data_IF_688872303176
#
_entry.id   IF_688872303176
#
_cell.length_a   1.000
_cell.length_b   1.000
_cell.length_c   1.000
_cell.angle_alpha   90.00
_cell.angle_beta   90.00
_cell.angle_gamma   90.00
#
_symmetry.space_group_name_H-M   'P 1'
#
loop_
_entity.id
_entity.type
_entity.pdbx_description
1 polymer ?
#
# COMPACT_ATOMS: atom_id res chain seq x y z
N UNK A 1 -1.20 14.72 -2.69
CA UNK A 1 -1.05 15.26 -2.02
C UNK A 1 -2.31 16.22 -1.77
N UNK A 2 -3.09 16.63 -0.63
CA UNK A 2 -3.84 17.70 -0.49
C UNK A 2 -3.57 18.86 -0.39
N UNK A 3 -3.71 19.79 -1.04
CA UNK A 3 -3.52 21.21 -1.08
C UNK A 3 -3.08 22.13 0.35
N UNK A 4 -3.48 21.39 1.41
CA UNK A 4 -3.59 22.18 2.31
C UNK A 4 -2.09 21.50 3.10
N UNK A 5 -1.83 19.97 3.00
CA UNK A 5 -0.44 19.41 3.28
C UNK A 5 0.40 20.03 2.56
N UNK A 6 0.29 20.52 1.00
CA UNK A 6 1.37 21.12 0.31
C UNK A 6 1.59 22.54 0.99
N UNK A 7 0.64 23.48 1.35
CA UNK A 7 0.96 24.49 1.77
C UNK A 7 1.30 24.23 3.30
N UNK A 8 1.31 24.01 4.18
CA UNK A 8 1.91 23.72 5.29
C UNK A 8 3.12 22.69 5.27
N UNK A 9 3.59 21.79 3.76
CA UNK A 9 5.23 21.68 4.08
C UNK A 9 5.99 22.89 3.57
N UNK A 10 5.36 23.57 2.89
CA UNK A 10 5.98 24.72 2.06
C UNK A 10 6.50 26.17 3.47
N UNK A 11 5.46 25.42 4.62
CA UNK A 11 5.70 26.80 5.54
C UNK A 11 7.01 26.24 6.61
N UNK A 12 6.62 24.32 7.06
CA UNK A 12 7.89 24.00 7.54
C UNK A 12 8.24 22.95 6.76
N UNK A 13 9.63 22.96 6.16
CA UNK A 13 9.96 21.89 5.19
C UNK A 13 10.79 21.13 6.20
N UNK A 14 11.25 21.32 7.29
CA UNK A 14 12.39 20.34 8.08
C UNK A 14 11.59 19.79 8.88
N UNK A 15 10.67 19.41 8.73
CA UNK A 15 10.36 18.27 10.01
C UNK A 15 10.70 16.82 10.39
N UNK A 16 10.78 16.40 11.59
CA UNK A 16 11.06 14.95 11.54
C UNK A 16 9.95 14.20 11.32
N UNK A 17 10.46 13.20 10.05
CA UNK A 17 10.10 11.78 10.29
C UNK A 17 9.40 11.03 10.94
N UNK A 18 8.51 10.32 11.13
CA UNK A 18 8.12 9.27 12.51
C UNK A 18 8.12 8.10 11.66
N UNK A 19 8.76 6.81 12.38
CA UNK A 19 8.58 6.02 11.94
C UNK A 19 7.86 4.77 12.86
N UNK A 20 7.66 3.62 12.79
CA UNK A 20 7.27 2.37 13.84
C UNK A 20 5.68 2.85 14.31
N UNK A 21 5.02 4.11 13.68
CA UNK A 21 3.54 4.09 14.42
C UNK A 21 2.49 3.88 12.99
N UNK A 22 2.43 3.96 12.15
CA UNK A 22 1.66 3.80 11.06
C UNK A 22 1.82 2.72 10.20
N UNK A 23 1.35 1.51 10.02
CA UNK A 23 1.05 0.22 9.45
C UNK A 23 -0.02 -0.03 8.81
N UNK A 24 0.27 -0.90 7.34
CA UNK A 24 -0.81 -1.00 6.61
C UNK A 24 -1.06 -2.42 6.58
N UNK A 25 -2.02 -3.34 6.95
CA UNK A 25 -2.67 -4.40 6.93
C UNK A 25 -2.62 -5.19 5.66
N UNK A 26 -2.56 -6.41 5.94
CA UNK A 26 -2.58 -7.37 4.47
C UNK A 26 -4.37 -7.34 3.93
N UNK A 27 -4.84 -6.90 4.75
CA UNK A 27 -6.00 -6.54 4.37
C UNK A 27 -6.50 -4.86 3.52
N UNK A 28 -5.60 -4.30 3.74
CA UNK A 28 -5.49 -2.92 3.49
C UNK A 28 -6.21 -1.97 4.69
N UNK A 29 -5.77 -2.23 5.61
CA UNK A 29 -6.17 -1.75 6.78
C UNK A 29 -5.45 -0.80 7.22
N UNK A 30 -5.44 0.53 7.25
CA UNK A 30 -4.59 1.49 8.43
C UNK A 30 -4.85 1.30 9.87
N UNK A 31 -3.41 1.07 10.36
CA UNK A 31 -3.06 0.84 12.05
C UNK A 31 -2.07 1.97 12.11
N UNK A 32 -2.80 2.27 13.92
CA UNK A 32 -2.32 3.12 14.24
C UNK A 32 -1.52 2.66 15.74
N UNK A 33 -0.29 2.61 16.02
CA UNK A 33 0.06 1.50 17.25
C UNK A 33 -0.33 0.41 17.19
N UNK A 34 -0.54 -0.66 16.59
CA UNK A 34 -1.17 -1.35 15.96
C UNK A 34 -2.61 -1.41 16.40
N UNK A 35 -3.31 -1.10 16.74
CA UNK A 35 -4.87 -0.64 16.46
C UNK A 35 -5.01 -0.38 15.27
N UNK A 36 -6.48 -0.90 14.46
CA UNK A 36 -6.78 -0.63 13.23
C UNK A 36 -7.77 0.72 13.55
N UNK A 37 -7.26 1.69 12.84
CA UNK A 37 -8.32 2.89 12.66
C UNK A 37 -9.99 2.84 11.97
N UNK A 38 -10.86 2.78 12.96
CA UNK A 38 -11.93 3.05 12.54
C UNK A 38 -12.79 4.00 11.91
N UNK A 39 -11.94 5.15 12.29
CA UNK A 39 -12.45 6.75 11.26
C UNK A 39 -12.09 6.70 10.21
N UNK A 40 -13.45 6.71 9.59
CA UNK A 40 -13.19 6.76 7.75
C UNK A 40 -12.52 8.08 7.42
N UNK A 41 -13.24 9.40 7.70
CA UNK A 41 -12.45 10.67 7.66
C UNK A 41 -10.88 10.52 7.65
N UNK A 42 -10.29 9.89 8.64
CA UNK A 42 -8.80 9.84 9.09
C UNK A 42 -8.09 9.05 8.14
N UNK A 43 -9.00 7.62 7.99
CA UNK A 43 -8.32 6.83 6.67
C UNK A 43 -8.15 7.17 4.99
N UNK A 44 -9.42 8.29 4.73
CA UNK A 44 -9.40 9.24 3.42
C UNK A 44 -8.52 10.17 3.44
N UNK A 45 -8.46 10.78 4.41
CA UNK A 45 -7.29 11.41 4.90
C UNK A 45 -5.52 10.88 4.16
N UNK A 46 -5.47 9.62 4.87
CA UNK A 46 -4.07 9.04 4.76
C UNK A 46 -4.42 8.56 3.75
N UNK A 47 -5.19 8.06 2.78
CA UNK A 47 -5.43 7.48 1.45
C UNK A 47 -4.52 8.49 0.54
N UNK A 48 -5.49 9.99 0.08
CA UNK A 48 -5.09 11.11 -0.20
C UNK A 48 -3.87 11.25 -0.09
N UNK A 49 -3.23 11.42 1.14
CA UNK A 49 -1.30 11.66 1.33
C UNK A 49 -0.59 10.63 1.29
N UNK A 50 -0.83 9.22 1.01
CA UNK A 50 -0.43 8.17 0.97
C UNK A 50 0.94 8.44 -0.26
N UNK A 51 1.85 7.88 -0.38
CA UNK A 51 3.45 8.38 -1.02
C UNK A 51 4.50 7.46 -1.23
N UNK A 52 5.14 7.65 -1.75
CA UNK A 52 6.39 6.66 -1.83
C UNK A 52 7.40 7.72 -2.14
N UNK A 53 8.48 7.36 -1.47
CA UNK A 53 9.85 8.25 -2.12
C UNK A 53 10.77 8.07 -2.94
N UNK A 54 11.94 8.73 -2.98
CA UNK A 54 12.70 7.96 -4.29
C UNK A 54 13.33 6.80 -3.47
N UNK A 55 13.41 6.11 -2.48
CA UNK A 55 13.72 5.09 -1.64
C UNK A 55 13.32 3.72 -1.83
N UNK A 56 12.14 4.47 -2.53
CA UNK A 56 10.77 3.07 -2.14
C UNK A 56 10.20 2.94 -0.58
N UNK A 57 10.33 4.23 0.05
CA UNK A 57 9.34 3.87 1.54
C UNK A 57 8.12 4.63 1.35
N UNK A 58 7.26 3.72 1.31
CA UNK A 58 5.68 4.07 1.37
C UNK A 58 5.38 5.02 2.72
N UNK A 59 4.96 6.30 2.73
CA UNK A 59 4.63 7.39 3.55
C UNK A 59 3.42 7.85 3.41
N UNK A 60 2.88 8.24 4.89
CA UNK A 60 1.59 9.58 4.60
C UNK A 60 1.85 10.54 5.28
N UNK A 61 1.68 11.17 4.05
CA UNK A 61 2.16 13.04 4.74
C UNK A 61 1.42 13.43 5.64
N UNK A 62 1.79 13.89 6.81
CA UNK A 62 0.68 14.99 7.68
C UNK A 62 1.40 15.65 8.29
N UNK A 63 0.35 17.05 7.04
CA UNK A 63 0.52 18.31 7.09
C UNK A 63 2.36 18.52 6.80
N UNK A 64 3.65 18.87 7.34
CA UNK A 64 4.84 18.69 6.88
C UNK A 64 5.11 17.51 7.42
N UNK A 65 4.68 16.59 8.60
CA UNK A 65 5.53 15.73 8.60
C UNK A 65 5.03 14.26 7.63
N UNK A 66 6.18 13.64 7.56
CA UNK A 66 6.23 12.67 7.19
C UNK A 66 5.82 11.58 8.16
N UNK A 67 5.10 10.72 8.04
CA UNK A 67 4.98 9.49 8.93
C UNK A 67 5.32 8.06 7.98
N UNK A 68 6.24 7.18 8.24
CA UNK A 68 6.36 5.62 7.64
C UNK A 68 5.70 5.17 7.87
N UNK A 69 5.13 3.83 6.61
CA UNK A 69 4.16 3.41 6.64
C UNK A 69 5.31 1.81 6.68
N UNK A 70 5.31 0.73 7.79
CA UNK A 70 5.32 -0.54 7.98
C UNK A 70 4.48 -1.58 7.37
N UNK A 71 4.87 -1.90 6.25
CA UNK A 71 3.85 -2.76 5.27
C UNK A 71 3.80 -4.55 5.73
N UNK A 72 2.69 -4.85 6.11
CA UNK A 72 2.68 -6.22 6.28
C UNK A 72 2.96 -7.00 5.39
N UNK A 73 3.17 -6.55 3.48
CA UNK A 73 3.45 -7.72 3.06
C UNK A 73 4.10 -6.43 1.71
N UNK A 74 2.70 -5.79 1.20
CA UNK A 74 3.21 -4.93 -0.29
C UNK A 74 2.84 -3.49 -0.20
N UNK A 75 2.88 -2.25 -0.91
CA UNK A 75 2.50 -1.09 -0.29
C UNK A 75 1.09 -1.10 -0.51
N UNK A 76 0.71 -1.65 -1.78
CA UNK A 76 -0.85 -1.71 -2.05
C UNK A 76 -1.45 -3.32 -1.58
N UNK A 77 -2.91 -3.21 -1.36
CA UNK A 77 -3.73 -3.91 -1.56
C UNK A 77 -4.55 -3.70 -2.23
N UNK A 78 -5.19 -4.82 -3.13
CA UNK A 78 -6.76 -4.63 -4.07
C UNK A 78 -7.31 -5.48 -3.59
N UNK A 79 -8.52 -4.93 -4.00
CA UNK A 79 -9.93 -5.63 -4.08
C UNK A 79 -10.74 -5.18 -5.02
N UNK A 80 -11.75 -6.25 -5.46
CA UNK A 80 -12.73 -6.49 -6.54
C UNK A 80 -13.73 -5.52 -5.92
N UNK A 81 -13.78 -4.22 -6.88
CA UNK A 81 -15.55 -3.44 -7.20
C UNK A 81 -15.85 -4.25 -8.27
N UNK A 82 -16.96 -4.11 -8.14
CA UNK A 82 -17.75 -5.42 -9.62
C UNK A 82 -16.41 -6.21 -9.97
N UNK A 83 -16.58 -6.04 -11.23
CA UNK A 83 -14.96 -6.59 -12.40
C UNK A 83 -14.31 -5.49 -12.10
N UNK A 84 -13.47 -5.24 -11.81
CA UNK A 84 -12.72 -3.85 -11.43
C UNK A 84 -11.60 -4.41 -10.58
N UNK A 85 -10.39 -3.55 -10.47
CA UNK A 85 -9.49 -3.23 -9.36
C UNK A 85 -9.43 -2.19 -8.68
N UNK A 86 -9.51 -2.43 -7.43
CA UNK A 86 -9.44 -0.94 -6.67
C UNK A 86 -8.13 -1.32 -5.68
N UNK A 87 -7.17 -0.53 -5.60
CA UNK A 87 -6.22 -0.36 -4.03
C UNK A 87 -7.12 0.13 -2.97
N UNK A 88 -6.34 -0.27 -1.81
CA UNK A 88 -6.88 0.26 -0.33
C UNK A 88 -7.24 1.83 -0.17
N UNK A 89 -6.72 2.26 -1.26
CA UNK A 89 -6.32 4.04 -1.11
C UNK A 89 -7.98 4.37 -2.24
N UNK A 90 -8.35 3.63 -2.96
CA UNK A 90 -9.90 3.45 -3.79
C UNK A 90 -9.47 4.43 -5.25
N UNK A 91 -8.20 3.71 -5.78
CA UNK A 91 -8.00 4.04 -6.93
C UNK A 91 -8.17 3.13 -7.59
N UNK A 92 -8.18 3.21 -9.25
CA UNK A 92 -8.55 1.74 -9.89
C UNK A 92 -7.04 1.50 -10.24
N UNK A 93 -6.55 0.08 -10.27
CA UNK A 93 -5.27 -0.71 -10.28
C UNK A 93 -5.46 -1.94 -11.33
N UNK A 94 -4.45 -1.26 -12.07
CA UNK A 94 -4.34 -2.58 -13.56
C UNK A 94 -3.90 -3.87 -13.22
N UNK A 95 -3.91 -4.27 -14.42
CA UNK A 95 -3.89 -5.96 -14.19
C UNK A 95 -2.94 -6.35 -15.36
N UNK A 96 -1.39 -6.25 -15.50
CA UNK A 96 -0.32 -6.34 -16.23
C UNK A 96 -0.07 -8.25 -16.27
N UNK A 97 -0.01 -8.40 -14.40
CA UNK A 97 0.85 -9.87 -14.08
C UNK A 97 0.39 -10.30 -12.81
N UNK A 98 -0.38 -11.46 -13.05
CA UNK A 98 -0.51 -12.09 -11.74
C UNK A 98 0.42 -12.67 -11.10
N UNK A 99 1.13 -12.63 -9.79
CA UNK A 99 1.69 -13.76 -9.47
C UNK A 99 1.36 -14.65 -8.40
N UNK A 100 1.95 -15.38 -8.13
CA UNK A 100 1.71 -16.15 -6.85
C UNK A 100 3.09 -16.55 -6.17
N UNK A 101 3.01 -16.11 -5.06
CA UNK A 101 4.15 -16.44 -4.21
C UNK A 101 4.58 -17.80 -3.67
N UNK A 102 5.30 -17.88 -3.04
CA UNK A 102 5.82 -18.96 -2.28
C UNK A 102 4.73 -19.28 -0.46
N UNK A 103 4.28 -18.50 -0.23
CA UNK A 103 3.36 -18.38 0.79
C UNK A 103 2.02 -18.80 0.08
N UNK A 104 1.79 -19.15 -1.20
CA UNK A 104 0.33 -18.83 -1.58
C UNK A 104 -0.02 -17.35 -1.63
N UNK A 105 0.22 -16.43 -1.79
CA UNK A 105 -0.19 -15.14 -1.98
C UNK A 105 -0.17 -14.58 -3.24
N UNK A 106 -1.69 -14.14 -3.74
CA UNK A 106 -1.83 -13.34 -5.02
C UNK A 106 -1.40 -12.46 -5.03
N UNK A 107 -0.64 -11.94 -5.82
CA UNK A 107 -0.46 -10.56 -6.00
C UNK A 107 -0.77 -9.96 -7.67
N UNK A 108 -1.20 -9.11 -7.70
CA UNK A 108 -1.15 -7.88 -9.41
C UNK A 108 -0.09 -7.29 -9.46
N UNK A 109 0.20 -7.29 -10.24
CA UNK A 109 1.53 -6.12 -10.46
C UNK A 109 0.62 -5.10 -12.27
N UNK A 110 0.82 -4.03 -11.88
CA UNK A 110 0.81 -3.14 -12.96
C UNK A 110 1.29 -1.61 -13.23
N UNK A 111 2.04 -1.47 -13.95
CA UNK A 111 2.73 0.26 -14.32
C UNK A 111 4.21 -0.25 -13.32
N UNK A 112 4.35 -1.26 -12.93
CA UNK A 112 5.55 -1.13 -12.38
C UNK A 112 5.24 -0.95 -10.62
N UNK A 113 4.18 -1.03 -10.31
CA UNK A 113 3.68 -1.41 -9.36
C UNK A 113 3.29 -2.77 -8.64
N UNK A 114 3.18 -3.07 -7.56
CA UNK A 114 2.52 -4.90 -6.71
C UNK A 114 1.36 -4.49 -5.89
N UNK A 115 0.64 -5.39 -5.93
CA UNK A 115 -0.39 -5.30 -4.88
C UNK A 115 -0.54 -6.53 -4.70
N UNK A 116 -1.06 -6.52 -2.93
CA UNK A 116 -1.38 -8.03 -2.44
C UNK A 116 -3.27 -7.83 -2.61
N UNK A 117 -3.78 -9.10 -3.63
CA UNK A 117 -4.88 -9.26 -3.64
C UNK A 117 -5.62 -9.73 -2.09
N UNK A 118 -6.73 -8.87 -1.78
CA UNK A 118 -7.08 -9.35 -0.20
C UNK A 118 -7.41 -10.74 -0.06
N UNK A 119 -7.02 -11.31 0.71
CA UNK A 119 -7.43 -12.66 1.27
C UNK A 119 -9.27 -13.32 0.78
N UNK A 120 -9.94 -12.22 1.16
CA UNK A 120 -11.54 -12.25 0.89
C UNK A 120 -11.96 -12.28 -0.32
N UNK A 121 -10.91 -12.04 -1.23
CA UNK A 121 -11.06 -12.09 -2.58
C UNK A 121 -10.63 -13.37 -3.93
N UNK A 122 -9.88 -14.21 -2.60
CA UNK A 122 -9.22 -14.92 -2.98
C UNK A 122 -10.28 -16.14 -3.68
N UNK A 123 -11.61 -16.30 -3.21
CA UNK A 123 -12.51 -17.27 -3.73
C UNK A 123 -13.08 -17.28 -5.17
N UNK A 124 -13.28 -15.75 -5.49
CA UNK A 124 -13.83 -15.09 -6.52
C UNK A 124 -12.62 -15.07 -7.58
N UNK A 125 -11.54 -14.71 -7.04
CA UNK A 125 -10.33 -14.94 -7.94
C UNK A 125 -9.89 -16.60 -8.64
N UNK A 126 -10.45 -17.34 -7.80
CA UNK A 126 -9.85 -18.62 -8.37
C UNK A 126 -10.45 -19.46 -9.35
N UNK A 127 -12.16 -18.75 -9.34
CA UNK A 127 -13.02 -19.22 -10.14
C UNK A 127 -12.50 -18.48 -11.74
N UNK A 128 -11.88 -17.41 -11.61
CA UNK A 128 -10.99 -16.84 -13.00
C UNK A 128 -10.20 -18.08 -14.03
N UNK A 129 -9.61 -19.24 -13.18
CA UNK A 129 -8.40 -19.66 -13.85
C UNK A 129 -7.38 -18.78 -14.73
N UNK A 130 -7.07 -17.65 -14.10
CA UNK A 130 -6.26 -17.06 -14.69
C UNK A 130 -4.81 -17.59 -14.50
N UNK A 131 -3.94 -17.01 -15.45
CA UNK A 131 -2.34 -17.48 -15.38
C UNK A 131 -1.91 -17.07 -14.23
N UNK A 132 -1.11 -18.02 -13.48
CA UNK A 132 -0.27 -17.22 -12.43
C UNK A 132 1.01 -17.10 -12.75
N UNK A 133 1.98 -16.38 -12.62
CA UNK A 133 3.75 -16.52 -12.73
C UNK A 133 3.95 -16.72 -11.47
N UNK A 134 5.30 -17.16 -11.20
CA UNK A 134 5.49 -17.99 -9.54
C UNK A 134 6.87 -16.49 -8.98
N UNK A 135 6.91 -16.24 -7.87
CA UNK A 135 7.58 -15.15 -7.57
C UNK A 135 8.15 -15.46 -5.74
N UNK A 136 8.79 -15.52 -5.56
CA UNK A 136 9.28 -15.53 -4.03
C UNK A 136 8.95 -14.34 -3.29
N UNK A 137 8.42 -14.67 -2.04
CA UNK A 137 7.49 -13.50 -1.34
C UNK A 137 9.05 -12.57 -0.94
N UNK A 138 10.28 -12.73 -0.96
CA UNK A 138 11.17 -12.27 -0.49
C UNK A 138 12.08 -11.66 -1.28
N UNK A 139 11.94 -11.87 -3.00
CA UNK A 139 12.15 -10.98 -4.07
C UNK A 139 11.17 -9.55 -4.08
N UNK A 140 10.28 -9.99 -3.89
CA UNK A 140 9.03 -9.32 -4.34
C UNK A 140 9.38 -7.48 -3.80
N UNK A 141 9.92 -7.36 -2.77
CA UNK A 141 10.39 -5.65 -2.36
C UNK A 141 11.46 -5.62 -3.31
N UNK A 142 12.80 -6.00 -3.48
CA UNK A 142 13.36 -5.67 -4.61
C UNK A 142 12.97 -5.45 -5.80
N UNK A 143 12.09 -6.47 -6.28
CA UNK A 143 11.59 -6.58 -7.87
C UNK A 143 11.07 -5.39 -8.47
N UNK A 144 10.24 -4.87 -7.21
CA UNK A 144 9.09 -4.04 -7.22
C UNK A 144 9.59 -2.17 -6.74
N UNK A 145 10.80 -2.69 -5.84
CA UNK A 145 11.92 -1.20 -5.33
C UNK A 145 11.16 -0.81 -4.19
N UNK A 146 10.19 -1.11 -3.33
CA UNK A 146 9.81 -0.66 -2.13
C UNK A 146 10.63 -1.53 -0.95
N UNK A 147 10.55 -0.77 0.35
CA UNK A 147 11.08 -1.24 1.66
C UNK A 147 9.71 -1.65 2.61
N UNK A 148 9.92 -2.62 2.82
CA UNK A 148 8.31 -3.02 4.25
C UNK A 148 8.42 -2.43 5.23
N UNK A 149 9.90 -2.42 6.12
CA UNK A 149 10.40 -2.04 7.05
C UNK A 149 10.62 -0.40 6.94
N UNK A 150 10.13 0.78 7.16
CA UNK A 150 10.67 1.88 6.75
C UNK A 150 11.81 2.27 8.56
N UNK A 151 13.16 2.59 8.54
CA UNK A 151 14.19 3.11 9.70
C UNK A 151 14.48 4.43 9.45
N UNK A 152 14.53 4.74 10.58
CA UNK A 152 15.32 6.57 10.49
C UNK A 152 16.96 6.43 9.70
#
# INVERSE_FOLDING_TARGET
MDELVARSLAKWPNVPAVYGWLALDRRGNWRIKGQRISNAALREFIARNYECDAQGRWFFQNGPQRVYVSLAYTPLVVHYDADRLFDQCGRPFGCDTIYQDDEGSVLIAAGGRIALLDDRELARFADQAEPLARITRSEVPLRFGFVPEPKP
#
